data_IF_786551223296
#
_entry.id   IF_786551223296
#
_cell.length_a   1.000
_cell.length_b   1.000
_cell.length_c   1.000
_cell.angle_alpha   90.00
_cell.angle_beta   90.00
_cell.angle_gamma   90.00
#
_symmetry.space_group_name_H-M   'P 1'
#
loop_
_entity.id
_entity.type
_entity.pdbx_description
1 polymer ?
#
# COMPACT_ATOMS: atom_id res chain seq x y z
N UNK A 1 -44.16 -8.49 -13.43
CA UNK A 1 -45.34 -8.93 -12.43
C UNK A 1 -44.96 -10.22 -12.11
N UNK A 2 -44.13 -10.56 -11.33
CA UNK A 2 -44.27 -12.55 -10.68
C UNK A 2 -45.38 -12.66 -9.67
N UNK A 3 -46.43 -12.20 -9.81
CA UNK A 3 -47.07 -12.47 -8.13
C UNK A 3 -48.54 -13.18 -8.41
N UNK A 4 -49.04 -13.84 -9.49
CA UNK A 4 -50.20 -14.37 -9.73
C UNK A 4 -49.78 -16.09 -9.67
N UNK A 5 -48.39 -16.26 -10.30
CA UNK A 5 -48.26 -17.59 -10.22
C UNK A 5 -47.77 -18.36 -8.97
N UNK A 6 -48.08 -19.86 -8.25
CA UNK A 6 -47.33 -19.86 -7.28
C UNK A 6 -47.10 -21.58 -7.32
N UNK A 7 -45.34 -21.72 -7.08
CA UNK A 7 -45.06 -23.24 -7.96
C UNK A 7 -45.27 -24.10 -7.27
N UNK A 8 -45.75 -23.82 -5.62
CA UNK A 8 -46.08 -24.78 -4.76
C UNK A 8 -47.47 -24.78 -3.96
N UNK A 9 -48.16 -25.53 -4.07
CA UNK A 9 -49.32 -25.84 -3.05
C UNK A 9 -49.01 -26.72 -1.87
N UNK A 10 -49.61 -26.47 -0.56
CA UNK A 10 -49.86 -27.61 0.61
C UNK A 10 -51.02 -28.45 0.40
N UNK A 11 -50.76 -29.65 0.62
CA UNK A 11 -51.65 -30.65 1.31
C UNK A 11 -51.48 -31.65 2.09
N UNK A 12 -52.42 -31.79 3.15
CA UNK A 12 -51.34 -32.78 4.73
C UNK A 12 -50.39 -32.46 5.01
N UNK A 13 -50.18 -31.13 4.87
CA UNK A 13 -48.64 -31.12 5.30
C UNK A 13 -47.33 -31.11 4.43
N UNK A 14 -47.86 -31.35 3.00
CA UNK A 14 -46.50 -32.26 2.09
C UNK A 14 -46.66 -30.67 1.35
N UNK A 15 -45.96 -30.51 0.35
CA UNK A 15 -45.75 -29.48 -0.79
C UNK A 15 -45.86 -30.30 -1.99
N UNK A 16 -46.64 -30.20 -3.16
CA UNK A 16 -46.99 -30.18 -4.16
C UNK A 16 -46.42 -29.31 -4.83
N UNK A 17 -46.04 -29.53 -6.22
CA UNK A 17 -46.04 -28.69 -7.75
C UNK A 17 -47.58 -28.88 -8.26
N UNK A 18 -47.85 -27.50 -9.22
CA UNK A 18 -49.14 -28.27 -9.71
C UNK A 18 -49.58 -29.61 -10.74
N UNK A 19 -48.19 -29.85 -11.54
CA UNK A 19 -48.40 -30.75 -12.11
C UNK A 19 -48.70 -32.20 -11.52
N UNK A 20 -48.31 -32.05 -9.85
CA UNK A 20 -48.38 -33.23 -8.95
C UNK A 20 -49.63 -33.92 -8.35
N UNK A 21 -50.80 -32.90 -8.87
CA UNK A 21 -51.74 -32.70 -8.09
C UNK A 21 -53.07 -33.15 -9.77
N UNK A 22 -54.24 -33.11 -9.45
CA UNK A 22 -55.56 -32.94 -9.90
C UNK A 22 -55.40 -31.46 -10.23
N UNK A 23 -56.48 -31.01 -11.33
CA UNK A 23 -56.44 -30.15 -12.23
C UNK A 23 -57.35 -29.17 -11.85
N UNK A 24 -57.33 -28.16 -11.30
CA UNK A 24 -58.26 -27.38 -10.86
C UNK A 24 -58.19 -26.80 -9.00
N UNK A 25 -59.79 -26.70 -8.60
CA UNK A 25 -59.91 -27.04 -7.31
C UNK A 25 -59.93 -28.80 -6.80
N UNK A 26 -60.11 -29.35 -7.41
CA UNK A 26 -60.06 -30.58 -6.89
C UNK A 26 -58.55 -30.94 -6.50
N UNK A 27 -57.52 -29.96 -6.54
CA UNK A 27 -56.35 -30.47 -5.90
C UNK A 27 -56.47 -30.44 -4.61
N UNK A 28 -57.53 -29.62 -3.86
CA UNK A 28 -57.23 -29.93 -2.38
C UNK A 28 -56.21 -28.81 -1.36
N UNK A 29 -55.20 -28.36 -2.25
CA UNK A 29 -54.51 -27.57 -2.36
C UNK A 29 -54.63 -25.96 -1.51
N UNK A 30 -54.04 -26.01 -0.66
CA UNK A 30 -54.06 -24.26 0.26
C UNK A 30 -52.23 -23.85 -0.22
N UNK A 31 -52.53 -22.21 -0.07
CA UNK A 31 -51.41 -21.68 -0.70
C UNK A 31 -50.49 -21.65 1.01
N UNK A 32 -49.22 -21.58 0.19
CA UNK A 32 -48.02 -21.84 1.61
C UNK A 32 -47.68 -20.14 2.05
N UNK A 33 -48.11 -19.35 2.10
CA UNK A 33 -48.35 -17.86 2.25
C UNK A 33 -49.69 -17.62 3.01
N UNK A 34 -50.44 -17.31 2.44
CA UNK A 34 -51.88 -17.04 3.11
C UNK A 34 -52.77 -17.94 3.40
N UNK A 35 -52.75 -19.45 3.16
CA UNK A 35 -53.38 -20.40 3.57
C UNK A 35 -54.87 -20.29 3.02
N UNK A 36 -54.97 -19.81 2.40
CA UNK A 36 -56.39 -19.98 1.23
C UNK A 36 -56.04 -20.82 0.02
N UNK A 37 -57.22 -21.69 -0.16
CA UNK A 37 -57.47 -22.58 -1.22
C UNK A 37 -57.02 -22.37 -2.50
N UNK A 38 -56.04 -22.80 -3.49
CA UNK A 38 -55.63 -23.08 -4.83
C UNK A 38 -56.24 -23.56 -5.24
N UNK A 39 -56.28 -23.38 -6.83
CA UNK A 39 -56.35 -23.46 -8.33
C UNK A 39 -55.05 -24.29 -8.89
N UNK A 40 -55.18 -25.56 -9.16
CA UNK A 40 -53.89 -26.41 -9.72
C UNK A 40 -54.62 -25.92 -10.91
N UNK A 41 -53.29 -24.86 -12.02
CA UNK A 41 -53.45 -24.88 -13.77
C UNK A 41 -52.48 -25.48 -14.12
N UNK A 42 -52.45 -26.31 -14.54
CA UNK A 42 -52.04 -27.77 -15.19
C UNK A 42 -52.12 -28.40 -16.28
N UNK A 43 -53.15 -28.33 -16.56
CA UNK A 43 -54.08 -28.75 -17.62
C UNK A 43 -53.62 -27.96 -19.01
N UNK A 44 -52.91 -26.98 -19.00
CA UNK A 44 -52.94 -26.46 -20.63
C UNK A 44 -51.12 -26.81 -21.17
N UNK A 45 -51.12 -26.88 -22.36
CA UNK A 45 -49.79 -27.73 -23.11
C UNK A 45 -48.58 -26.18 -22.76
N UNK A 46 -49.35 -24.83 -22.65
CA UNK A 46 -48.28 -23.43 -23.49
C UNK A 46 -48.11 -22.72 -21.80
N UNK A 47 -48.15 -23.21 -20.82
CA UNK A 47 -47.78 -22.36 -19.76
C UNK A 47 -47.58 -23.03 -18.65
N UNK A 48 -46.69 -23.09 -18.20
CA UNK A 48 -45.61 -24.28 -17.39
C UNK A 48 -46.74 -23.91 -16.25
N UNK A 49 -47.16 -25.47 -15.28
CA UNK A 49 -48.14 -25.90 -14.17
C UNK A 49 -47.57 -25.00 -13.37
N UNK A 50 -48.61 -24.20 -12.52
CA UNK A 50 -48.52 -23.11 -11.31
C UNK A 50 -49.78 -23.24 -10.63
N UNK A 51 -50.13 -22.88 -9.23
CA UNK A 51 -50.99 -22.46 -8.92
C UNK A 51 -51.84 -20.86 -8.91
N UNK A 52 -52.64 -21.12 -8.91
CA UNK A 52 -53.67 -20.00 -8.34
C UNK A 52 -54.38 -19.59 -7.06
N UNK A 53 -55.01 -18.71 -6.91
CA UNK A 53 -55.86 -18.51 -6.27
C UNK A 53 -57.38 -18.29 -6.56
N UNK A 54 -58.29 -19.39 -6.01
CA UNK A 54 -59.50 -19.55 -6.80
C UNK A 54 -60.38 -17.97 -6.64
N UNK A 55 -60.00 -17.19 -6.06
CA UNK A 55 -60.57 -16.33 -5.81
C UNK A 55 -59.69 -14.72 -5.85
N UNK A 56 -59.69 -14.04 -6.71
CA UNK A 56 -59.02 -12.22 -6.95
C UNK A 56 -58.64 -11.64 -5.94
N UNK A 57 -57.13 -12.15 -5.57
CA UNK A 57 -56.32 -12.09 -4.10
C UNK A 57 -55.07 -11.80 -4.41
N UNK A 58 -54.79 -10.36 -3.75
CA UNK A 58 -53.47 -9.99 -4.93
C UNK A 58 -52.47 -10.81 -3.26
N UNK A 59 -52.41 -12.25 -3.64
CA UNK A 59 -51.34 -12.89 -2.67
C UNK A 59 -49.90 -12.70 -2.75
N UNK A 60 -49.20 -11.43 -1.65
CA UNK A 60 -47.86 -10.99 -1.69
C UNK A 60 -46.93 -12.35 -1.47
N UNK A 61 -47.49 -13.14 -1.00
CA UNK A 61 -46.48 -14.25 -0.37
C UNK A 61 -46.33 -15.60 -0.33
N UNK A 62 -47.48 -16.05 -1.53
CA UNK A 62 -47.54 -17.39 -1.81
C UNK A 62 -46.48 -18.01 -2.42
N UNK A 63 -45.88 -17.18 -3.19
CA UNK A 63 -44.72 -17.66 -4.07
C UNK A 63 -43.55 -18.09 -3.38
N UNK A 64 -43.02 -16.31 -2.83
CA UNK A 64 -42.12 -16.44 -1.65
C UNK A 64 -42.30 -17.83 -0.67
N UNK A 65 -42.99 -18.21 0.14
CA UNK A 65 -43.31 -18.67 0.90
C UNK A 65 -43.02 -20.07 0.24
N UNK A 66 -44.13 -20.55 -0.62
CA UNK A 66 -44.20 -21.76 -1.75
C UNK A 66 -42.27 -22.12 -1.58
N UNK A 67 -41.75 -21.67 -2.29
CA UNK A 67 -40.49 -21.83 -2.54
C UNK A 67 -39.36 -21.68 -1.60
N UNK A 68 -39.60 -21.37 -0.63
CA UNK A 68 -39.06 -21.22 0.68
C UNK A 68 -39.31 -22.63 1.47
N UNK A 69 -40.71 -22.77 1.97
CA UNK A 69 -40.93 -23.91 2.63
C UNK A 69 -40.62 -25.17 1.79
N UNK A 70 -40.44 -25.27 0.58
CA UNK A 70 -40.20 -26.40 -0.63
C UNK A 70 -38.37 -26.82 -0.40
N UNK A 71 -37.73 -25.54 -0.28
CA UNK A 71 -36.35 -25.95 -0.18
C UNK A 71 -36.01 -26.22 1.28
N UNK A 72 -36.78 -26.11 2.59
CA UNK A 72 -36.75 -26.43 3.33
C UNK A 72 -36.73 -28.00 3.70
N UNK A 73 -38.00 -27.85 3.27
CA UNK A 73 -38.72 -29.71 3.51
C UNK A 73 -37.54 -30.04 2.54
N UNK A 74 -37.01 -30.10 1.38
CA UNK A 74 -35.84 -31.08 0.78
C UNK A 74 -34.74 -31.04 1.53
N UNK A 75 -34.02 -29.88 2.06
CA UNK A 75 -32.98 -30.19 2.85
C UNK A 75 -33.52 -30.45 4.37
N UNK A 76 -34.52 -30.99 4.70
CA UNK A 76 -34.94 -31.62 5.85
C UNK A 76 -34.98 -33.40 5.53
N UNK A 77 -35.62 -33.29 4.31
CA UNK A 77 -35.75 -34.70 3.58
C UNK A 77 -34.27 -35.23 3.62
N UNK A 78 -33.47 -34.23 2.77
CA UNK A 78 -31.70 -35.46 2.48
C UNK A 78 -30.94 -35.32 3.59
N UNK A 79 -31.08 -34.33 4.67
CA UNK A 79 -30.27 -33.78 6.08
C UNK A 79 -28.87 -33.65 5.37
N UNK A 80 -28.70 -33.70 4.17
CA UNK A 80 -27.60 -33.00 3.45
C UNK A 80 -27.25 -31.77 2.35
N UNK A 81 -25.94 -30.84 2.43
CA UNK A 81 -26.13 -29.86 1.86
C UNK A 81 -24.69 -29.58 1.97
N UNK A 82 -24.24 -29.03 0.88
CA UNK A 82 -22.61 -28.46 0.29
C UNK A 82 -22.63 -26.90 0.90
N UNK A 83 -21.88 -26.91 1.05
CA UNK A 83 -21.35 -25.65 2.58
C UNK A 83 -20.36 -24.47 0.52
N UNK A 84 -20.64 -23.82 0.73
CA UNK A 84 -19.67 -22.34 -0.08
C UNK A 84 -18.40 -22.91 0.75
N UNK A 85 -17.17 -22.64 -0.76
CA UNK A 85 -15.64 -22.33 -0.02
C UNK A 85 -15.83 -21.04 0.78
N UNK A 86 -14.80 -21.20 2.05
CA UNK A 86 -14.37 -19.85 2.17
C UNK A 86 -13.03 -19.17 2.23
N UNK A 87 -12.87 -18.34 1.41
CA UNK A 87 -11.78 -17.48 0.93
C UNK A 87 -11.36 -15.60 1.83
N UNK A 88 -10.45 -15.91 2.54
CA UNK A 88 -10.14 -14.94 2.84
C UNK A 88 -8.55 -13.91 2.57
N UNK A 89 -8.10 -13.78 2.47
CA UNK A 89 -6.64 -12.97 2.57
C UNK A 89 -6.42 -12.13 3.71
N UNK A 90 -5.58 -12.36 4.34
CA UNK A 90 -4.68 -11.58 5.38
C UNK A 90 -3.75 -10.63 5.07
N UNK A 91 -3.11 -9.70 6.01
CA UNK A 91 -1.55 -9.18 5.69
C UNK A 91 -1.41 -8.05 6.59
N UNK A 92 -0.07 -8.45 6.99
CA UNK A 92 0.39 -7.48 7.78
C UNK A 92 1.60 -6.84 7.26
N UNK A 93 2.03 -5.62 8.01
CA UNK A 93 3.06 -4.93 7.52
C UNK A 93 4.17 -4.88 8.52
N UNK A 94 5.57 -4.94 8.44
CA UNK A 94 6.90 -5.26 9.11
C UNK A 94 7.21 -4.23 9.04
N UNK A 95 8.31 -3.72 10.09
CA UNK A 95 8.71 -1.99 10.40
C UNK A 95 9.72 -1.80 8.80
N UNK A 96 10.23 -2.64 8.19
CA UNK A 96 11.04 -2.42 6.85
C UNK A 96 10.00 -1.96 5.58
N UNK A 97 8.63 -1.72 5.97
CA UNK A 97 7.82 -1.81 4.76
C UNK A 97 7.50 -3.18 3.65
N UNK A 98 8.52 -4.18 3.92
CA UNK A 98 7.68 -5.43 3.17
C UNK A 98 6.48 -5.54 3.86
N UNK A 99 5.22 -6.36 2.92
CA UNK A 99 3.81 -6.57 3.20
C UNK A 99 3.85 -8.01 3.23
N UNK A 100 3.50 -8.89 4.13
CA UNK A 100 3.22 -10.35 4.68
C UNK A 100 1.76 -10.59 4.20
N UNK A 101 1.75 -11.21 3.75
CA UNK A 101 0.02 -11.89 2.81
C UNK A 101 0.12 -13.38 3.12
N UNK A 102 -1.28 -13.58 3.21
CA UNK A 102 -1.47 -15.01 3.66
C UNK A 102 -2.86 -15.42 3.14
N UNK A 103 -3.47 -16.34 2.00
CA UNK A 103 -4.49 -17.04 1.81
C UNK A 103 -5.07 -17.90 2.81
N UNK A 104 -6.68 -17.36 3.57
CA UNK A 104 -6.69 -18.51 4.11
C UNK A 104 -8.06 -18.84 3.71
N UNK A 105 -7.87 -20.30 3.24
CA UNK A 105 -9.09 -20.83 3.14
C UNK A 105 -9.48 -22.33 3.10
N UNK A 106 -11.17 -22.10 3.11
CA UNK A 106 -11.82 -23.84 3.12
C UNK A 106 -12.22 -24.26 2.63
N UNK A 107 -12.07 -25.47 1.86
CA UNK A 107 -12.78 -25.68 0.72
C UNK A 107 -13.98 -25.75 1.14
N UNK A 108 -14.91 -25.62 -0.51
CA UNK A 108 -16.67 -26.54 -0.21
C UNK A 108 -16.60 -27.93 0.11
N UNK A 109 -17.45 -27.96 0.50
CA UNK A 109 -17.38 -29.50 1.80
C UNK A 109 -18.68 -29.66 1.44
N UNK A 110 -19.25 -30.90 1.95
CA UNK A 110 -20.33 -31.57 1.91
C UNK A 110 -20.88 -32.20 3.59
N UNK A 111 -21.76 -30.95 4.04
CA UNK A 111 -22.39 -30.98 5.54
C UNK A 111 -23.76 -32.19 5.27
N UNK A 112 -23.66 -33.28 6.44
CA UNK A 112 -24.32 -34.29 6.91
C UNK A 112 -24.92 -33.93 8.29
N UNK A 113 -26.07 -33.89 8.10
CA UNK A 113 -26.92 -33.74 9.34
C UNK A 113 -27.76 -34.96 10.34
N UNK A 114 -27.80 -34.47 11.87
CA UNK A 114 -28.17 -35.77 12.14
C UNK A 114 -29.71 -35.72 12.39
N UNK A 115 -29.82 -34.15 12.36
CA UNK A 115 -31.13 -33.28 12.95
C UNK A 115 -31.22 -31.83 12.17
N UNK A 116 -32.22 -32.06 11.16
CA UNK A 116 -33.09 -30.91 10.74
C UNK A 116 -34.43 -30.30 11.15
N UNK A 117 -34.00 -29.38 12.08
CA UNK A 117 -35.13 -28.27 12.55
C UNK A 117 -35.71 -27.59 11.20
N UNK A 118 -36.83 -26.99 11.39
CA UNK A 118 -37.51 -26.04 10.20
C UNK A 118 -38.36 -25.15 10.59
N UNK A 119 -37.77 -23.83 10.32
CA UNK A 119 -37.96 -22.55 10.74
C UNK A 119 -37.88 -22.21 12.20
N UNK A 120 -37.20 -22.54 12.79
CA UNK A 120 -36.24 -22.46 14.21
C UNK A 120 -36.43 -20.22 14.39
N UNK A 121 -37.01 -20.60 15.29
CA UNK A 121 -36.77 -18.99 16.12
C UNK A 121 -35.84 -18.60 17.24
N UNK A 122 -35.07 -17.56 16.50
CA UNK A 122 -33.55 -17.33 17.65
C UNK A 122 -33.98 -16.23 18.17
N UNK A 123 -35.28 -15.62 18.53
CA UNK A 123 -35.49 -14.43 19.16
C UNK A 123 -35.91 -13.76 17.83
N UNK A 124 -34.75 -12.83 17.92
CA UNK A 124 -34.64 -11.61 16.92
C UNK A 124 -34.92 -12.01 15.20
N UNK A 125 -34.48 -13.44 14.62
CA UNK A 125 -34.37 -13.86 13.49
C UNK A 125 -34.98 -15.15 13.34
N UNK A 126 -35.73 -15.78 12.43
CA UNK A 126 -36.31 -17.11 12.46
C UNK A 126 -35.30 -17.45 11.28
N UNK A 127 -34.36 -18.79 11.44
CA UNK A 127 -33.62 -19.35 10.60
C UNK A 127 -34.60 -20.52 9.93
N UNK A 128 -34.63 -20.46 8.42
CA UNK A 128 -35.51 -21.98 7.69
C UNK A 128 -34.87 -23.45 8.30
N UNK A 129 -33.71 -23.38 8.60
CA UNK A 129 -33.41 -24.61 8.99
C UNK A 129 -32.47 -24.61 9.43
N UNK A 130 -31.90 -25.27 10.42
CA UNK A 130 -31.36 -25.68 11.71
C UNK A 130 -30.50 -26.75 11.11
N UNK A 131 -29.48 -27.34 10.86
CA UNK A 131 -28.57 -28.32 10.24
C UNK A 131 -27.86 -28.58 11.86
N UNK A 132 -28.02 -29.58 12.66
CA UNK A 132 -27.14 -30.12 13.77
C UNK A 132 -26.38 -31.89 13.10
N UNK A 133 -25.06 -31.45 13.83
CA UNK A 133 -24.08 -32.43 13.79
C UNK A 133 -23.43 -32.58 14.72
N UNK A 134 -24.03 -33.19 15.79
CA UNK A 134 -23.02 -33.76 17.25
C UNK A 134 -23.77 -32.50 17.93
N UNK A 135 -22.50 -31.79 18.50
CA UNK A 135 -22.61 -30.79 19.21
C UNK A 135 -22.49 -29.33 18.28
N UNK A 136 -22.38 -29.16 16.41
CA UNK A 136 -22.71 -28.26 15.60
C UNK A 136 -23.55 -28.15 15.14
N UNK A 137 -24.02 -26.56 15.11
CA UNK A 137 -25.21 -26.17 14.28
C UNK A 137 -24.73 -25.61 12.96
N UNK A 138 -25.61 -25.14 11.94
CA UNK A 138 -25.67 -24.43 10.90
C UNK A 138 -27.00 -23.88 10.33
N UNK A 139 -27.02 -22.66 10.71
CA UNK A 139 -28.21 -21.77 10.26
C UNK A 139 -28.17 -21.80 8.67
N UNK A 140 -29.24 -22.00 8.63
CA UNK A 140 -29.85 -22.04 7.10
C UNK A 140 -30.91 -20.82 6.55
N UNK A 141 -30.60 -19.97 5.52
CA UNK A 141 -31.25 -18.82 5.09
C UNK A 141 -31.64 -19.27 3.76
N UNK A 142 -32.56 -18.97 3.43
CA UNK A 142 -33.46 -19.00 2.13
C UNK A 142 -33.45 -17.50 1.20
N UNK A 143 -33.08 -17.08 0.51
CA UNK A 143 -33.69 -15.76 -0.84
C UNK A 143 -34.17 -16.10 -1.43
N UNK A 144 -35.14 -15.44 -1.79
CA UNK A 144 -36.17 -15.55 -2.99
C UNK A 144 -36.35 -14.55 -3.62
N UNK A 145 -36.14 -13.44 -2.99
CA UNK A 145 -35.83 -12.00 -3.61
C UNK A 145 -35.03 -11.47 -3.79
N UNK A 146 -34.40 -10.98 -4.65
CA UNK A 146 -32.90 -10.00 -4.79
C UNK A 146 -32.76 -8.83 -3.11
N UNK A 147 -33.82 -8.11 -3.20
CA UNK A 147 -33.86 -7.35 -1.85
C UNK A 147 -33.23 -7.94 -0.84
N UNK A 148 -32.39 -6.77 -0.42
CA UNK A 148 -31.29 -6.75 0.85
C UNK A 148 -32.08 -7.05 2.14
N UNK A 149 -31.94 -7.88 3.00
CA UNK A 149 -32.26 -7.82 4.03
C UNK A 149 -31.18 -7.56 5.28
N UNK A 150 -30.32 -6.39 5.11
CA UNK A 150 -29.26 -6.34 5.75
C UNK A 150 -29.29 -6.55 7.46
N UNK A 151 -30.80 -6.18 8.09
CA UNK A 151 -30.77 -6.00 9.19
C UNK A 151 -30.66 -7.91 9.80
N UNK A 152 -30.96 -8.68 8.96
CA UNK A 152 -31.23 -10.19 9.24
C UNK A 152 -29.89 -10.23 9.09
N UNK A 153 -28.99 -10.38 8.19
CA UNK A 153 -27.78 -10.93 8.10
C UNK A 153 -27.09 -10.23 9.52
N UNK A 154 -26.95 -9.44 9.95
CA UNK A 154 -26.18 -8.72 11.26
C UNK A 154 -26.59 -9.40 11.67
N UNK A 155 -27.97 -9.88 12.59
CA UNK A 155 -28.72 -10.92 13.54
C UNK A 155 -28.33 -12.36 13.56
N UNK A 156 -28.51 -12.85 12.21
CA UNK A 156 -27.73 -14.04 11.88
C UNK A 156 -26.22 -14.62 12.00
N UNK A 157 -25.62 -13.15 11.54
CA UNK A 157 -24.07 -13.28 12.32
C UNK A 157 -23.64 -13.12 13.62
N UNK A 158 -24.46 -12.45 14.09
CA UNK A 158 -24.55 -12.51 15.70
C UNK A 158 -24.67 -13.47 17.19
N UNK A 159 -24.89 -14.65 16.29
CA UNK A 159 -25.31 -15.91 16.65
C UNK A 159 -24.35 -16.60 16.88
N UNK A 160 -23.87 -17.64 17.43
CA UNK A 160 -22.46 -18.47 17.75
C UNK A 160 -22.69 -19.89 17.04
N UNK A 161 -22.98 -19.57 16.14
CA UNK A 161 -23.16 -20.86 15.05
C UNK A 161 -22.80 -20.34 13.79
N UNK A 162 -22.01 -21.30 12.83
CA UNK A 162 -22.34 -21.11 11.80
C UNK A 162 -23.90 -20.06 10.75
N UNK A 163 -23.57 -20.06 9.43
CA UNK A 163 -24.69 -19.81 8.75
C UNK A 163 -24.56 -19.52 7.60
N UNK A 164 -25.48 -20.01 6.48
CA UNK A 164 -25.14 -19.83 4.88
C UNK A 164 -26.65 -19.35 4.58
N UNK A 165 -26.71 -18.70 3.65
CA UNK A 165 -27.19 -18.15 2.77
C UNK A 165 -27.16 -19.40 1.54
N UNK A 166 -28.35 -19.31 0.74
CA UNK A 166 -29.21 -20.10 0.10
C UNK A 166 -29.94 -19.10 -1.16
N UNK A 167 -29.69 -18.86 -1.90
CA UNK A 167 -29.83 -17.65 -3.02
C UNK A 167 -30.63 -18.24 -4.47
N UNK A 168 -32.29 -18.13 -4.23
CA UNK A 168 -32.75 -18.55 -5.16
C UNK A 168 -33.47 -17.73 -5.94
N UNK A 169 -33.34 -16.75 -5.78
CA UNK A 169 -33.94 -15.14 -5.88
C UNK A 169 -34.10 -14.72 -7.71
N UNK A 170 -33.12 -15.59 -8.07
CA UNK A 170 -31.92 -16.01 -9.52
C UNK A 170 -33.34 -16.63 -10.52
N UNK A 171 -33.92 -18.11 -9.68
CA UNK A 171 -34.13 -19.10 -10.33
C UNK A 171 -35.76 -18.58 -11.16
N UNK A 172 -36.10 -18.93 -12.26
CA UNK A 172 -37.29 -18.68 -12.83
C UNK A 172 -38.45 -19.71 -12.69
N UNK A 173 -39.28 -19.44 -12.79
CA UNK A 173 -41.16 -19.92 -12.26
C UNK A 173 -40.38 -21.76 -12.75
N UNK A 174 -40.15 -21.48 -14.16
CA UNK A 174 -39.61 -22.94 -14.99
C UNK A 174 -38.62 -23.67 -14.12
N UNK A 175 -37.31 -23.25 -13.75
CA UNK A 175 -36.73 -23.86 -13.06
C UNK A 175 -36.53 -24.63 -11.69
N UNK A 176 -37.67 -23.80 -11.26
CA UNK A 176 -38.18 -24.00 -9.67
C UNK A 176 -39.16 -25.06 -9.86
N UNK A 177 -39.95 -25.04 -11.08
CA UNK A 177 -40.75 -26.31 -11.39
C UNK A 177 -40.12 -27.43 -11.70
N UNK A 178 -38.74 -27.31 -12.77
CA UNK A 178 -38.20 -28.38 -12.49
C UNK A 178 -37.46 -29.49 -11.41
N UNK A 179 -37.80 -30.57 -11.22
CA UNK A 179 -37.65 -31.13 -9.87
C UNK A 179 -36.49 -31.16 -9.79
N UNK A 180 -35.18 -31.91 -10.83
CA UNK A 180 -34.22 -31.52 -10.54
C UNK A 180 -33.22 -30.58 -10.41
N UNK A 181 -33.67 -29.60 -11.56
CA UNK A 181 -33.12 -28.04 -11.53
C UNK A 181 -33.46 -27.70 -10.02
N UNK A 182 -34.67 -27.47 -9.10
CA UNK A 182 -34.39 -26.90 -7.97
C UNK A 182 -33.32 -27.76 -7.31
N UNK A 183 -33.91 -29.11 -7.09
CA UNK A 183 -33.09 -29.72 -6.05
C UNK A 183 -31.57 -29.47 -5.79
N UNK A 184 -30.96 -29.76 -7.49
CA UNK A 184 -29.62 -28.93 -7.26
C UNK A 184 -29.47 -27.41 -6.86
N UNK A 185 -30.38 -26.66 -7.03
CA UNK A 185 -30.22 -25.47 -6.39
C UNK A 185 -30.14 -25.20 -5.21
N UNK A 186 -30.85 -25.96 -4.52
CA UNK A 186 -30.97 -26.00 -3.10
C UNK A 186 -29.71 -26.35 -2.69
N UNK A 187 -29.58 -27.98 -3.17
CA UNK A 187 -28.92 -28.74 -2.50
C UNK A 187 -27.10 -28.77 -2.21
N UNK A 188 -26.89 -28.15 -3.57
CA UNK A 188 -25.34 -28.48 -4.29
C UNK A 188 -25.15 -27.24 -4.38
N UNK A 189 -25.82 -26.56 -5.79
CA UNK A 189 -25.60 -25.77 -6.53
C UNK A 189 -24.48 -25.20 -6.01
N UNK A 190 -23.09 -24.14 -6.37
CA UNK A 190 -21.80 -23.72 -5.53
C UNK A 190 -22.54 -21.72 -5.91
N UNK A 191 -23.32 -21.61 -6.85
CA UNK A 191 -23.42 -20.72 -7.64
C UNK A 191 -24.48 -19.87 -6.60
N UNK A 192 -25.24 -20.89 -5.84
CA UNK A 192 -26.65 -20.64 -5.26
C UNK A 192 -26.06 -19.98 -3.33
N UNK A 193 -24.97 -20.50 -2.98
CA UNK A 193 -24.86 -20.69 -1.98
C UNK A 193 -23.34 -19.42 -0.99
N UNK A 194 -23.46 -18.92 -0.15
CA UNK A 194 -22.66 -17.81 0.50
C UNK A 194 -23.06 -17.78 2.04
N UNK A 195 -21.27 -17.80 2.28
CA UNK A 195 -21.42 -17.87 4.19
C UNK A 195 -22.04 -16.30 4.47
N UNK A 196 -23.28 -16.56 5.05
CA UNK A 196 -23.48 -15.07 6.19
C UNK A 196 -22.10 -15.05 7.13
N UNK A 197 -22.20 -16.24 7.82
CA UNK A 197 -20.66 -16.42 9.13
C UNK A 197 -20.35 -17.48 8.77
N UNK A 198 -19.06 -17.71 8.97
CA UNK A 198 -18.19 -19.31 8.93
C UNK A 198 -16.96 -19.06 10.21
N UNK A 199 -17.89 -19.86 11.79
CA UNK A 199 -16.98 -20.22 12.65
C UNK A 199 -15.88 -20.61 12.17
N UNK A 200 -16.01 -21.36 10.93
CA UNK A 200 -14.69 -22.33 10.99
C UNK A 200 -13.48 -21.69 9.96
N UNK A 201 -14.34 -20.58 9.24
CA UNK A 201 -13.46 -19.61 8.86
C UNK A 201 -12.41 -18.56 9.57
N UNK A 202 -13.49 -18.20 10.63
CA UNK A 202 -13.04 -17.09 11.56
C UNK A 202 -11.81 -17.80 12.39
N UNK A 203 -11.67 -19.07 13.07
CA UNK A 203 -10.63 -19.54 13.87
C UNK A 203 -9.54 -19.45 12.94
N UNK A 204 -10.23 -20.00 11.26
CA UNK A 204 -8.74 -20.22 10.69
C UNK A 204 -8.06 -18.69 10.50
N UNK A 205 -8.51 -17.53 10.27
CA UNK A 205 -8.29 -16.64 10.21
C UNK A 205 -7.24 -15.98 11.77
N UNK A 206 -8.04 -16.19 12.53
CA UNK A 206 -7.22 -16.00 13.93
C UNK A 206 -6.22 -16.81 14.28
N UNK A 207 -5.99 -18.16 13.61
CA UNK A 207 -4.94 -18.74 13.75
C UNK A 207 -3.47 -18.24 12.57
N UNK A 208 -4.46 -17.92 11.84
CA UNK A 208 -3.55 -17.37 10.35
C UNK A 208 -2.80 -16.10 11.00
N UNK A 209 -3.73 -14.92 11.51
CA UNK A 209 -3.18 -14.14 12.09
C UNK A 209 -1.82 -13.75 12.94
N UNK A 210 -2.27 -14.83 13.91
CA UNK A 210 -1.32 -15.28 14.82
C UNK A 210 0.01 -15.96 14.63
N UNK A 211 0.47 -16.57 13.59
CA UNK A 211 1.32 -17.03 12.77
C UNK A 211 1.94 -16.31 12.13
N UNK A 212 1.11 -14.99 11.36
CA UNK A 212 1.93 -14.03 10.58
C UNK A 212 2.18 -12.79 11.46
N UNK A 213 2.08 -12.87 12.35
CA UNK A 213 2.89 -11.44 13.60
C UNK A 213 3.71 -12.17 13.94
N UNK A 214 3.80 -13.46 14.12
CA UNK A 214 5.00 -14.07 14.21
C UNK A 214 5.87 -14.05 13.36
N UNK A 215 5.86 -14.17 11.98
CA UNK A 215 6.81 -13.47 11.29
C UNK A 215 6.89 -12.15 11.11
N UNK A 216 6.28 -11.36 11.29
CA UNK A 216 6.39 -9.89 11.28
C UNK A 216 7.80 -9.80 12.92
N UNK A 217 7.39 -9.94 13.79
CA UNK A 217 7.84 -9.83 14.53
C UNK A 217 9.61 -10.16 14.04
N UNK A 218 9.50 -11.61 13.81
CA UNK A 218 10.99 -12.27 12.70
C UNK A 218 11.64 -11.26 12.03
N UNK A 219 10.76 -10.69 10.84
CA UNK A 219 11.06 -9.82 9.75
C UNK A 219 11.94 -8.72 10.08
N UNK A 220 11.03 -7.97 11.56
CA UNK A 220 11.54 -6.57 12.31
C UNK A 220 12.79 -6.67 13.15
N UNK A 221 12.81 -8.17 13.58
CA UNK A 221 14.41 -8.15 14.42
C UNK A 221 15.30 -8.44 13.51
N UNK A 222 15.08 -9.17 11.77
CA UNK A 222 16.02 -9.20 11.16
C UNK A 222 16.59 -7.88 10.39
N UNK A 223 15.30 -7.07 10.30
CA UNK A 223 15.70 -5.20 10.06
C UNK A 223 16.47 -5.05 10.98
N UNK A 224 16.16 -4.97 12.10
CA UNK A 224 17.35 -3.90 13.04
C UNK A 224 18.36 -4.33 13.59
N UNK A 225 18.29 -5.60 13.11
CA UNK A 225 19.80 -6.21 13.14
C UNK A 225 20.49 -5.52 12.06
N UNK A 226 20.14 -5.62 10.67
CA UNK A 226 20.64 -4.97 9.61
C UNK A 226 20.75 -3.49 9.47
N UNK A 227 19.89 -2.80 9.76
CA UNK A 227 19.92 -1.32 10.35
C UNK A 227 21.23 -0.66 11.46
N UNK A 228 21.16 -1.84 12.42
CA UNK A 228 22.33 -0.93 13.67
C UNK A 228 23.23 -0.49 12.97
N UNK A 229 24.13 -1.54 12.42
CA UNK A 229 25.40 -1.11 11.81
C UNK A 229 25.31 -0.09 11.19
N UNK A 230 24.54 0.22 10.19
CA UNK A 230 24.20 1.19 9.06
C UNK A 230 24.50 2.29 10.03
N UNK A 231 23.54 2.35 10.60
CA UNK A 231 23.75 3.19 11.80
C UNK A 231 24.57 3.68 12.30
N UNK A 232 25.09 2.57 12.83
CA UNK A 232 26.93 3.48 13.45
C UNK A 232 27.93 3.64 12.47
N UNK A 233 27.86 3.49 10.97
CA UNK A 233 28.58 3.60 10.31
C UNK A 233 27.90 5.24 9.78
N UNK A 234 27.16 5.24 9.61
CA UNK A 234 26.77 7.14 9.35
C UNK A 234 26.66 7.42 10.38
N UNK A 235 26.92 7.36 11.61
CA UNK A 235 27.31 8.47 12.51
C UNK A 235 28.56 8.82 12.60
N UNK A 236 29.59 7.35 12.13
CA UNK A 236 30.83 7.81 12.32
C UNK A 236 31.17 8.51 10.86
N UNK A 237 30.87 8.31 10.33
CA UNK A 237 31.14 9.54 9.02
C UNK A 237 30.78 10.72 9.36
N UNK A 238 29.64 11.16 10.10
CA UNK A 238 28.65 12.44 10.66
C UNK A 238 29.96 12.98 11.48
N UNK A 239 30.18 12.46 12.48
CA UNK A 239 31.35 12.69 13.86
C UNK A 239 32.44 13.16 12.76
N UNK A 240 33.25 12.25 11.80
CA UNK A 240 34.26 12.46 10.86
C UNK A 240 34.61 13.41 10.22
N UNK A 241 33.41 13.39 9.58
CA UNK A 241 33.03 15.16 8.47
C UNK A 241 32.73 16.54 9.64
N UNK A 242 32.20 16.25 10.47
CA UNK A 242 32.32 16.95 11.88
C UNK A 242 33.87 17.56 12.28
N UNK A 243 34.23 16.78 12.61
CA UNK A 243 35.84 16.94 12.82
C UNK A 243 36.37 17.85 11.48
N UNK A 244 36.68 17.23 10.62
CA UNK A 244 37.51 18.22 9.83
C UNK A 244 37.11 18.99 9.40
N UNK A 245 35.78 19.45 9.70
CA UNK A 245 35.20 20.48 8.93
C UNK A 245 35.44 21.58 10.21
N UNK A 246 35.91 21.28 11.56
CA UNK A 246 36.33 21.97 12.58
C UNK A 246 37.62 22.13 12.59
N UNK A 247 38.66 21.06 12.06
CA UNK A 247 39.66 21.49 12.02
C UNK A 247 40.43 22.61 10.76
N UNK A 248 39.76 22.46 10.03
CA UNK A 248 39.82 23.38 8.97
C UNK A 248 39.12 24.82 9.04
N UNK A 249 38.39 24.78 9.39
CA UNK A 249 37.92 25.78 10.43
C UNK A 249 38.87 26.66 11.86
N UNK A 250 39.34 25.60 12.50
CA UNK A 250 40.48 26.28 13.19
C UNK A 250 41.77 26.41 12.38
N UNK A 251 42.18 25.39 11.73
CA UNK A 251 43.37 26.09 11.17
C UNK A 251 42.91 27.07 9.77
N UNK A 252 42.02 27.27 9.45
CA UNK A 252 41.43 28.92 8.39
C UNK A 252 41.91 30.10 9.22
N UNK A 253 41.29 29.84 10.80
CA UNK A 253 41.10 31.28 11.66
C UNK A 253 42.74 31.40 11.83
N UNK A 254 43.68 30.59 12.76
CA UNK A 254 45.21 30.81 12.09
C UNK A 254 45.61 31.24 11.72
N UNK A 255 45.69 30.76 10.24
CA UNK A 255 45.91 31.19 8.89
C UNK A 255 45.31 32.83 8.78
N UNK A 256 44.42 33.33 9.14
CA UNK A 256 43.36 34.36 8.85
C UNK A 256 44.27 35.13 9.66
N UNK A 257 44.71 35.25 10.93
CA UNK A 257 45.56 35.91 11.95
C UNK A 257 47.17 36.13 11.68
N UNK A 258 48.07 35.01 10.71
CA UNK A 258 48.87 35.55 10.18
C UNK A 258 48.59 36.13 9.47
N UNK A 259 47.92 36.37 8.22
CA UNK A 259 47.78 37.03 6.87
C UNK A 259 47.38 38.71 7.65
N UNK A 260 46.59 38.90 9.00
CA UNK A 260 46.48 40.22 9.43
C UNK A 260 47.44 40.72 10.20
N UNK A 261 48.19 40.17 11.10
CA UNK A 261 49.68 39.92 11.63
C UNK A 261 51.04 40.75 10.18
N UNK A 262 50.74 40.11 8.98
CA UNK A 262 51.55 40.61 8.02
C UNK A 262 51.18 41.75 7.45
N UNK A 263 49.81 41.97 7.17
CA UNK A 263 49.62 43.29 6.85
C UNK A 263 49.63 44.12 7.66
N UNK A 264 49.44 43.93 8.74
CA UNK A 264 50.25 44.91 9.72
C UNK A 264 51.96 45.71 9.50
N UNK A 265 52.14 44.47 9.78
CA UNK A 265 53.88 44.86 9.81
C UNK A 265 54.37 45.30 8.00
N UNK A 266 53.15 45.44 6.95
CA UNK A 266 53.36 45.54 5.64
C UNK A 266 52.99 47.02 5.61
N UNK A 267 51.39 46.99 6.66
CA UNK A 267 51.33 49.14 6.67
C UNK A 267 52.32 49.60 7.62
N UNK A 268 53.15 49.21 8.31
CA UNK A 268 54.54 49.54 9.43
C UNK A 268 55.26 49.98 8.80
N UNK A 269 55.53 49.22 8.03
CA UNK A 269 57.49 49.56 6.83
C UNK A 269 56.56 50.77 5.59
N UNK A 270 55.81 50.70 5.80
CA UNK A 270 55.49 51.53 4.24
C UNK A 270 55.07 50.76 3.04
N UNK A 271 55.47 49.58 2.57
CA UNK A 271 55.32 48.98 1.44
C UNK A 271 53.84 48.93 0.79
N UNK A 272 52.82 49.57 0.95
CA UNK A 272 51.77 50.16 0.93
C UNK A 272 52.18 51.81 0.20
N UNK A 273 53.10 51.85 -0.96
CA UNK A 273 53.82 53.35 -1.74
C UNK A 273 52.82 53.62 -2.85
N UNK A 274 52.19 54.19 -2.93
CA UNK A 274 51.70 55.39 -3.78
C UNK A 274 51.25 54.52 -5.11
N UNK A 275 49.85 54.93 -5.51
CA UNK A 275 48.70 54.48 -6.81
C UNK A 275 49.04 55.08 -8.02
N UNK A 276 50.52 55.53 -8.69
CA UNK A 276 50.83 55.97 -9.78
C UNK A 276 50.13 54.78 -10.97
N UNK A 277 49.65 53.24 -10.78
CA UNK A 277 49.19 52.38 -11.86
C UNK A 277 47.80 52.44 -11.90
N UNK A 278 47.20 52.14 -12.46
CA UNK A 278 45.60 51.38 -13.05
C UNK A 278 45.96 49.89 -11.75
N UNK A 279 44.59 49.83 -11.36
CA UNK A 279 44.63 49.00 -10.33
C UNK A 279 44.76 47.27 -11.07
N UNK A 280 44.07 47.13 -12.58
CA UNK A 280 44.37 46.05 -13.73
C UNK A 280 46.20 45.79 -13.58
N UNK A 281 46.82 46.39 -13.95
CA UNK A 281 48.32 46.40 -14.54
C UNK A 281 49.19 46.05 -13.14
N UNK A 282 49.16 46.91 -11.76
CA UNK A 282 49.08 46.16 -10.86
C UNK A 282 48.98 45.06 -10.41
N UNK A 283 47.96 44.78 -10.23
CA UNK A 283 47.17 43.32 -10.21
C UNK A 283 47.77 42.00 -11.08
N UNK A 284 48.08 42.80 -12.73
CA UNK A 284 48.92 41.51 -13.49
C UNK A 284 50.24 41.36 -12.85
N UNK A 285 51.02 42.73 -12.88
CA UNK A 285 52.54 42.80 -12.29
C UNK A 285 52.36 41.85 -10.57
N UNK A 286 51.60 41.98 -10.44
CA UNK A 286 51.76 40.56 -8.92
C UNK A 286 51.30 39.32 -8.90
N UNK A 287 50.74 39.44 -10.20
CA UNK A 287 50.41 37.63 -10.62
C UNK A 287 51.30 37.60 -11.64
N UNK A 288 52.58 38.09 -11.96
CA UNK A 288 53.56 37.98 -12.83
C UNK A 288 54.85 37.86 -12.06
N UNK A 289 55.01 38.76 -11.37
CA UNK A 289 55.72 38.59 -10.71
C UNK A 289 55.94 37.06 -9.65
N UNK A 290 54.72 37.16 -9.15
CA UNK A 290 54.77 35.75 -8.13
C UNK A 290 54.82 34.43 -9.22
N UNK A 291 54.47 34.36 -10.34
CA UNK A 291 54.99 33.02 -11.23
C UNK A 291 56.07 33.37 -11.74
N UNK A 292 57.06 34.18 -11.82
CA UNK A 292 58.42 33.97 -11.99
C UNK A 292 59.28 33.29 -10.56
N UNK A 293 58.77 34.21 -9.81
CA UNK A 293 58.88 33.60 -7.57
C UNK A 293 59.22 32.40 -7.80
N UNK A 294 57.78 31.67 -8.48
CA UNK A 294 57.17 30.33 -8.23
C UNK A 294 58.27 29.59 -9.26
N UNK A 295 58.94 29.87 -10.22
CA UNK A 295 59.78 29.19 -10.94
C UNK A 295 61.19 29.68 -10.34
N UNK A 296 61.77 30.33 -10.09
CA UNK A 296 63.20 30.95 -8.85
C UNK A 296 63.21 30.48 -8.05
N UNK A 297 62.63 30.72 -7.32
CA UNK A 297 62.42 30.23 -5.76
C UNK A 297 61.60 28.49 -5.42
N UNK A 298 60.81 28.37 -5.77
CA UNK A 298 59.86 26.85 -5.90
C UNK A 298 59.76 26.08 -6.97
N UNK A 299 60.80 25.69 -7.73
CA UNK A 299 61.06 24.76 -8.80
C UNK A 299 60.17 24.54 -9.54
N UNK A 300 59.27 26.00 -9.84
CA UNK A 300 57.93 25.66 -10.96
C UNK A 300 56.75 25.44 -10.22
N UNK A 301 56.86 24.93 -9.06
CA UNK A 301 55.79 24.40 -8.19
C UNK A 301 54.81 25.76 -7.12
N UNK A 302 53.53 25.34 -7.54
CA UNK A 302 52.78 26.51 -6.44
C UNK A 302 51.69 26.32 -6.07
N UNK A 303 50.84 27.02 -5.44
CA UNK A 303 49.46 26.40 -4.85
C UNK A 303 48.86 27.98 -5.61
N UNK A 304 47.96 27.93 -6.31
CA UNK A 304 47.64 28.85 -7.25
C UNK A 304 46.31 29.22 -6.58
N UNK A 305 45.53 30.17 -6.00
CA UNK A 305 44.68 30.75 -5.68
C UNK A 305 43.29 30.61 -6.67
N UNK A 306 41.81 30.16 -6.20
CA UNK A 306 40.77 30.69 -7.28
C UNK A 306 40.60 31.68 -7.59
N UNK A 307 40.71 32.95 -6.37
CA UNK A 307 40.19 33.71 -6.52
C UNK A 307 41.18 35.25 -6.82
N UNK A 308 42.29 35.30 -6.15
CA UNK A 308 43.21 36.20 -6.46
C UNK A 308 44.24 36.00 -7.69
N UNK A 309 44.51 34.39 -8.16
CA UNK A 309 45.46 33.95 -9.03
C UNK A 309 47.14 34.34 -8.47
N UNK A 310 46.84 34.60 -7.21
CA UNK A 310 48.32 34.82 -6.80
C UNK A 310 49.04 33.40 -6.49
N UNK A 311 50.29 32.95 -6.66
CA UNK A 311 50.23 31.82 -6.10
C UNK A 311 51.33 32.16 -4.98
N UNK A 312 50.77 30.68 -3.97
CA UNK A 312 51.43 30.35 -3.06
C UNK A 312 52.77 29.69 -3.22
N UNK A 313 53.96 29.35 -1.94
CA UNK A 313 54.27 28.14 -1.96
C UNK A 313 54.37 26.80 -2.11
N UNK A 314 54.61 26.02 -2.28
CA UNK A 314 53.70 24.64 -2.39
C UNK A 314 53.63 24.40 -1.15
N UNK A 315 52.32 23.14 -1.01
CA UNK A 315 52.00 22.93 0.58
C UNK A 315 51.38 24.09 1.20
N UNK A 316 50.80 25.37 0.85
CA UNK A 316 50.19 26.63 1.18
C UNK A 316 49.00 25.44 1.04
N UNK A 317 48.33 25.38 2.15
CA UNK A 317 46.42 25.30 2.52
C UNK A 317 45.52 26.39 2.42
N UNK A 318 45.91 27.46 2.51
CA UNK A 318 45.27 28.52 1.80
C UNK A 318 45.96 29.47 1.21
N UNK A 319 45.64 30.63 0.28
CA UNK A 319 45.94 31.48 -0.07
C UNK A 319 46.88 32.81 1.04
N UNK A 320 48.12 33.02 0.58
CA UNK A 320 48.78 33.87 1.75
C UNK A 320 48.07 35.60 1.05
N UNK A 321 47.74 35.53 0.40
CA UNK A 321 47.17 37.23 -0.08
C UNK A 321 45.69 37.71 0.12
N UNK A 322 44.72 36.97 -0.11
CA UNK A 322 43.90 37.43 -0.07
C UNK A 322 42.89 36.95 0.46
N UNK A 323 41.72 37.23 1.31
CA UNK A 323 40.06 37.00 2.39
C UNK A 323 39.89 36.00 1.74
N UNK A 324 39.36 35.52 0.56
CA UNK A 324 38.43 34.40 -0.27
C UNK A 324 38.66 33.30 0.56
N UNK A 325 37.69 32.63 0.52
CA UNK A 325 37.83 31.24 1.16
C UNK A 325 37.70 30.42 -0.19
N UNK A 326 38.07 30.73 -1.40
CA UNK A 326 38.62 29.66 -2.51
C UNK A 326 39.66 29.22 -2.69
N UNK A 327 39.16 27.89 -3.00
CA UNK A 327 40.35 26.79 -2.65
C UNK A 327 41.70 27.03 -3.79
N UNK A 328 42.98 26.91 -3.36
CA UNK A 328 44.17 26.49 -3.81
C UNK A 328 44.23 25.42 -4.46
N UNK A 329 45.05 25.25 -5.70
CA UNK A 329 45.13 24.25 -6.50
C UNK A 329 46.48 24.09 -6.38
N UNK A 330 47.57 22.90 -7.09
CA UNK A 330 48.46 22.52 -6.78
C UNK A 330 48.58 22.78 -8.40
N UNK A 331 49.97 23.69 -8.59
CA UNK A 331 49.95 23.72 -10.26
C UNK A 331 51.75 23.89 -10.61
N UNK A 332 52.16 23.08 -11.95
CA UNK A 332 53.25 22.83 -12.21
C UNK A 332 53.36 23.91 -13.36
N UNK A 333 54.03 24.95 -13.26
CA UNK A 333 54.80 26.03 -14.24
C UNK A 333 55.36 25.21 -15.63
N UNK A 334 55.07 26.00 -16.74
CA UNK A 334 55.81 25.30 -18.04
C UNK A 334 57.24 25.52 -18.02
N UNK A 335 58.22 25.25 -18.14
CA UNK A 335 59.89 25.28 -18.22
C UNK A 335 59.93 26.41 -19.05
N UNK A 336 59.44 27.00 -20.15
CA UNK A 336 59.26 28.37 -20.87
C UNK A 336 58.84 29.09 -20.29
N UNK A 337 57.54 29.36 -19.01
CA UNK A 337 56.90 30.26 -18.46
C UNK A 337 57.80 31.25 -18.14
N UNK A 338 59.09 31.62 -18.14
CA UNK A 338 59.81 32.54 -17.51
C UNK A 338 59.76 33.62 -18.92
N UNK A 339 60.18 33.16 -19.86
CA UNK A 339 60.83 34.03 -20.73
C UNK A 339 59.32 33.94 -22.09
N UNK A 340 57.91 33.05 -21.29
CA UNK A 340 56.79 34.00 -22.04
C UNK A 340 55.75 34.46 -21.67
N UNK A 341 55.76 34.60 -19.89
CA UNK A 341 54.26 35.25 -19.23
C UNK A 341 54.34 36.08 -19.26
N UNK A 342 55.21 37.33 -19.66
CA UNK A 342 54.54 38.48 -20.00
C UNK A 342 53.50 38.24 -21.53
N UNK A 343 53.88 37.64 -22.74
CA UNK A 343 52.97 37.41 -23.96
C UNK A 343 51.97 36.96 -23.57
N UNK A 344 51.88 35.76 -22.58
CA UNK A 344 50.88 35.27 -22.09
C UNK A 344 49.46 35.98 -21.44
N UNK A 345 50.22 37.09 -20.82
CA UNK A 345 49.53 37.68 -19.57
C UNK A 345 48.83 38.88 -20.49
N UNK A 346 49.29 39.39 -21.67
CA UNK A 346 48.59 40.21 -22.14
C UNK A 346 47.26 39.25 -23.11
N UNK A 347 46.81 38.34 -23.00
CA UNK A 347 45.84 37.48 -23.35
C UNK A 347 44.83 36.58 -21.97
N UNK A 348 45.64 37.20 -21.10
CA UNK A 348 44.92 36.18 -20.30
C UNK A 348 43.77 37.31 -19.01
N UNK A 349 42.80 36.51 -19.10
CA UNK A 349 41.85 37.32 -18.06
C UNK A 349 42.01 36.94 -16.74
N UNK A 350 43.22 36.38 -15.90
CA UNK A 350 43.29 36.39 -15.00
C UNK A 350 43.23 37.94 -13.97
N UNK A 351 44.20 38.76 -14.54
CA UNK A 351 44.18 39.99 -13.67
C UNK A 351 42.76 40.33 -13.74
N UNK A 352 41.64 40.38 -14.15
CA UNK A 352 40.16 41.10 -14.44
C UNK A 352 39.63 40.03 -13.39
N UNK A 353 39.35 38.46 -13.53
CA UNK A 353 38.50 37.60 -12.80
C UNK A 353 39.13 37.78 -11.19
N UNK A 354 40.90 37.99 -10.93
CA UNK A 354 41.17 38.66 -9.98
C UNK A 354 40.71 39.87 -9.21
N UNK A 355 40.51 40.69 -9.80
CA UNK A 355 39.88 42.22 -9.32
C UNK A 355 38.52 41.57 -9.51
N UNK A 356 38.17 40.93 -10.21
CA UNK A 356 36.21 40.93 -9.85
C UNK A 356 36.06 39.89 -8.80
N UNK A 357 36.72 38.47 -8.42
CA UNK A 357 36.66 37.74 -7.23
C UNK A 357 37.55 38.44 -6.32
N UNK A 358 38.58 39.07 -5.93
CA UNK A 358 39.61 39.44 -5.16
C UNK A 358 39.94 41.15 -5.04
N UNK A 359 38.78 42.05 -5.01
CA UNK A 359 39.29 43.25 -5.26
C UNK A 359 40.34 43.76 -4.36
N UNK A 360 40.44 43.14 -3.26
CA UNK A 360 41.50 43.63 -2.86
C UNK A 360 42.16 42.37 -2.04
N UNK A 361 44.01 42.53 -1.84
CA UNK A 361 44.78 41.82 -1.48
C UNK A 361 44.74 42.26 0.47
N UNK A 362 44.46 41.35 1.23
CA UNK A 362 45.02 41.56 2.37
C UNK A 362 46.33 41.41 2.92
N UNK A 363 46.76 40.88 2.28
CA UNK A 363 48.82 40.70 2.05
C UNK A 363 48.99 41.21 0.85
N UNK A 364 50.33 41.50 0.93
CA UNK A 364 50.74 41.99 -0.96
C UNK A 364 51.77 41.33 -0.63
N UNK A 365 52.53 40.65 -1.95
CA UNK A 365 53.13 39.94 -2.19
C UNK A 365 54.99 40.04 -2.23
N UNK A 366 55.66 40.02 -1.69
CA UNK A 366 57.00 41.12 -1.48
C UNK A 366 57.19 41.42 -2.79
N UNK A 367 58.64 42.23 -2.35
CA UNK A 367 59.03 42.88 -4.10
C UNK A 367 59.77 41.82 -4.69
N UNK A 368 59.78 41.22 -6.01
CA UNK A 368 60.31 40.42 -6.52
C UNK A 368 61.25 41.03 -7.30
N UNK A 369 62.33 40.57 -7.59
CA UNK A 369 63.70 41.71 -8.27
C UNK A 369 64.41 40.54 -9.24
#
# INVERSE_FOLDING_TARGET
MQGTKIPFGKRDGMLFRAFEVENGLACGCICPGCHKPLNAANGGQKVIPHFRHGHSENCVSGFKDGVRRAAVALIAAQRRLTLPAFRHQISAMADSGRILSREVSVPETSATADTVERFVDLGDVIAHAVLTTGNRQLLVRIKVFSRAENKRYERLSNIEASSVEIDLSGLSLGQINDPLTFERAVLSDASTRSWIRSLRGEMRIKRAEAELATEVVHCNDQWELEQTPLRVIKEAKRVEQEARVAEHATALAAHRQTQLETAEAQRTAGILVKDELPALKRREELIVNQTLRAVREWGGKAEECSSCWLLSPPGSQFCLFCTSEANTSSIQLPKDIATTIHNRMRSSAKPDQSLQKAPTLLVHPDPFT
#
